data_IF_898484250804
#
_entry.id   IF_898484250804
#
_cell.length_a   1.000
_cell.length_b   1.000
_cell.length_c   1.000
_cell.angle_alpha   90.00
_cell.angle_beta   90.00
_cell.angle_gamma   90.00
#
_symmetry.space_group_name_H-M   'P 1'
#
loop_
_entity.id
_entity.type
_entity.pdbx_description
1 polymer ?
#
# COMPACT_ATOMS: atom_id res chain seq x y z
N UNK A 1 -31.32 -4.84 28.56
CA UNK A 1 -31.02 -4.11 27.78
C UNK A 1 -30.16 -4.25 26.72
N UNK A 2 -31.44 -4.75 25.29
CA UNK A 2 -30.15 -5.40 24.51
C UNK A 2 -29.99 -4.61 23.15
N UNK A 3 -28.35 -3.87 23.36
CA UNK A 3 -27.82 -3.49 22.14
C UNK A 3 -27.74 -4.23 20.89
N UNK A 4 -28.71 -3.73 20.03
CA UNK A 4 -28.38 -4.36 18.28
C UNK A 4 -26.92 -3.75 17.95
N UNK A 5 -26.15 -4.05 17.12
CA UNK A 5 -25.05 -3.67 16.56
C UNK A 5 -26.22 -3.12 15.38
N UNK A 6 -25.72 -1.56 14.74
CA UNK A 6 -25.89 -0.87 13.74
C UNK A 6 -25.79 -1.45 12.61
N UNK A 7 -25.09 -2.73 12.42
CA UNK A 7 -24.68 -3.23 11.42
C UNK A 7 -23.52 -4.20 11.34
N UNK A 8 -21.96 -4.95 10.62
CA UNK A 8 -21.05 -5.09 10.84
C UNK A 8 -19.79 -4.33 11.10
N UNK A 9 -18.64 -4.72 11.90
CA UNK A 9 -17.80 -4.16 11.74
C UNK A 9 -17.41 -3.76 13.33
N UNK A 10 -18.98 -3.62 14.16
CA UNK A 10 -18.64 -3.50 15.40
C UNK A 10 -17.78 -4.04 16.44
N UNK A 11 -16.79 -4.80 16.28
CA UNK A 11 -15.78 -5.53 16.79
C UNK A 11 -14.65 -4.72 16.54
N UNK A 12 -14.39 -3.52 15.91
CA UNK A 12 -13.43 -2.70 16.03
C UNK A 12 -13.79 -1.58 16.32
N UNK A 13 -14.53 -1.29 17.17
CA UNK A 13 -14.60 -0.35 17.76
C UNK A 13 -13.88 -0.03 18.99
N UNK A 14 -13.37 1.30 19.07
CA UNK A 14 -12.42 1.98 19.68
C UNK A 14 -10.72 2.14 18.99
N UNK A 15 -11.08 1.47 17.91
CA UNK A 15 -9.64 1.35 16.58
C UNK A 15 -9.76 2.60 16.15
N UNK A 16 -8.55 3.68 16.72
CA UNK A 16 -8.54 4.99 15.91
C UNK A 16 -8.07 4.82 14.47
N UNK A 17 -9.10 6.31 13.85
CA UNK A 17 -8.91 5.87 12.34
C UNK A 17 -8.06 6.96 12.14
N UNK A 18 -7.01 8.14 13.47
CA UNK A 18 -6.26 9.21 13.03
C UNK A 18 -5.24 8.81 12.35
N UNK A 19 -4.03 9.56 11.36
CA UNK A 19 -3.22 9.60 10.65
C UNK A 19 -2.10 9.61 11.58
N UNK A 20 -2.13 9.80 12.74
CA UNK A 20 -0.97 9.54 14.14
C UNK A 20 -0.13 8.36 13.59
N UNK A 21 1.48 8.47 13.64
CA UNK A 21 2.08 7.04 13.88
C UNK A 21 1.56 5.81 14.44
N UNK A 22 0.98 5.90 16.07
CA UNK A 22 0.94 4.87 17.01
C UNK A 22 -1.05 4.03 16.47
N UNK A 23 -1.14 5.19 15.30
CA UNK A 23 -2.52 4.71 15.50
C UNK A 23 -2.93 4.08 13.79
N UNK A 24 -2.06 4.46 13.13
CA UNK A 24 -1.42 3.93 11.52
C UNK A 24 -0.50 2.32 12.13
N UNK A 25 0.32 2.60 12.96
CA UNK A 25 0.53 0.82 13.34
C UNK A 25 -0.32 0.46 14.09
N UNK A 26 -1.49 0.14 15.08
CA UNK A 26 -1.85 -0.71 15.21
C UNK A 26 -2.96 -1.04 14.33
N UNK A 27 -3.65 -0.19 13.84
CA UNK A 27 -4.56 -0.78 12.50
C UNK A 27 -3.70 -1.28 10.81
N UNK A 28 -2.47 -1.21 11.11
CA UNK A 28 -1.52 -2.12 10.42
C UNK A 28 -1.28 -3.33 10.93
N UNK A 29 -1.03 -3.40 12.49
CA UNK A 29 -1.24 -4.61 13.19
C UNK A 29 -2.28 -5.70 13.53
N UNK A 30 -3.24 -4.97 13.73
CA UNK A 30 -5.07 -5.01 13.48
C UNK A 30 -5.11 -6.09 12.29
N UNK A 31 -5.02 -5.08 11.56
CA UNK A 31 -5.38 -5.57 9.99
C UNK A 31 -4.36 -7.20 9.19
N UNK A 32 -3.25 -7.32 9.72
CA UNK A 32 -2.25 -8.16 9.51
C UNK A 32 -2.75 -9.50 10.74
N UNK A 33 -3.01 -8.96 11.81
CA UNK A 33 -3.62 -10.43 12.68
C UNK A 33 -5.02 -10.63 12.41
N UNK A 34 -5.57 -10.36 11.93
CA UNK A 34 -7.03 -10.58 11.59
C UNK A 34 -7.43 -10.69 9.67
N UNK A 35 -6.20 -10.66 9.44
CA UNK A 35 -5.49 -11.07 8.42
C UNK A 35 -6.18 -12.54 7.88
N UNK A 36 -6.83 -12.21 6.18
CA UNK A 36 -8.12 -13.77 5.96
C UNK A 36 -6.97 -15.02 6.33
N UNK A 37 -7.80 -16.40 6.72
CA UNK A 37 -7.53 -17.38 6.69
C UNK A 37 -7.32 -18.06 5.36
N UNK A 38 -7.90 -17.35 4.44
CA UNK A 38 -7.52 -17.71 2.73
C UNK A 38 -5.67 -18.12 2.37
N UNK A 39 -5.18 -16.82 3.20
CA UNK A 39 -3.48 -17.19 2.87
C UNK A 39 -3.10 -18.47 3.32
N UNK A 40 -3.92 -19.35 3.79
CA UNK A 40 -3.49 -20.93 4.11
C UNK A 40 -3.27 -21.32 3.01
N UNK A 41 -4.35 -21.26 1.60
CA UNK A 41 -4.27 -21.70 0.32
C UNK A 41 -3.16 -20.86 -0.12
N UNK A 42 -1.96 -22.05 -0.63
CA UNK A 42 -1.04 -21.72 -1.46
C UNK A 42 -1.00 -21.86 -3.06
N UNK A 43 -2.34 -21.95 -3.67
CA UNK A 43 -3.16 -22.23 -5.02
C UNK A 43 -3.09 -20.48 -5.57
N UNK A 44 -2.89 -19.71 -5.29
CA UNK A 44 -2.67 -18.48 -5.93
C UNK A 44 -1.75 -17.44 -4.88
N UNK A 45 -1.30 -17.96 -4.67
CA UNK A 45 -0.75 -17.19 -3.28
C UNK A 45 0.39 -15.63 -3.23
N UNK A 46 0.86 -15.70 -4.34
CA UNK A 46 1.88 -14.53 -5.03
C UNK A 46 0.14 -12.92 -5.29
N UNK A 47 -0.12 -13.45 -6.37
CA UNK A 47 -1.18 -12.27 -6.63
C UNK A 47 -2.79 -11.82 -5.66
N UNK A 48 -2.50 -12.70 -4.58
CA UNK A 48 -3.87 -12.12 -3.63
C UNK A 48 -2.69 -11.77 -2.52
N UNK A 49 -1.11 -12.10 -2.01
CA UNK A 49 -1.08 -11.40 -1.39
C UNK A 49 -0.76 -10.23 -1.74
N UNK A 50 -0.07 -9.98 -2.58
CA UNK A 50 0.35 -8.95 -3.08
C UNK A 50 -1.22 -7.73 -3.13
N UNK A 51 -2.22 -7.87 -3.29
CA UNK A 51 -3.62 -7.19 -3.41
C UNK A 51 -3.97 -6.90 -2.01
N UNK A 52 -3.81 -8.16 -0.71
CA UNK A 52 -3.49 -8.38 0.43
C UNK A 52 -2.41 -6.63 1.14
N UNK A 53 -1.73 -7.09 0.83
CA UNK A 53 -0.94 -5.78 1.05
C UNK A 53 -1.18 -4.76 0.83
N UNK A 54 -1.67 -4.54 -0.06
CA UNK A 54 -1.94 -3.31 -0.84
C UNK A 54 -3.08 -2.60 0.32
N UNK A 55 -4.20 -3.52 0.36
CA UNK A 55 -5.10 -3.18 1.02
C UNK A 55 -4.75 -2.66 2.65
N UNK A 56 -4.23 -3.37 3.41
CA UNK A 56 -3.23 -3.11 4.39
C UNK A 56 -2.99 -1.46 4.30
N UNK A 57 -2.17 -1.37 3.35
CA UNK A 57 -1.27 -0.17 2.54
C UNK A 57 -2.38 0.58 2.89
N UNK A 58 -3.82 0.52 2.35
CA UNK A 58 -4.63 1.68 1.71
C UNK A 58 -5.33 2.11 2.71
N UNK A 59 -5.53 0.91 4.04
CA UNK A 59 -6.35 1.98 5.11
C UNK A 59 -5.45 2.62 6.04
N UNK A 60 -3.59 3.08 5.59
CA UNK A 60 -2.85 3.67 6.41
C UNK A 60 -3.07 4.87 5.43
N UNK A 61 -3.03 5.01 4.29
CA UNK A 61 -2.71 6.20 3.49
C UNK A 61 -2.93 7.55 4.22
N UNK A 62 -2.48 8.62 3.80
CA UNK A 62 -2.70 10.38 4.60
C UNK A 62 -3.15 10.37 3.50
N UNK A 63 -4.33 11.25 2.98
CA UNK A 63 -4.54 11.91 2.36
C UNK A 63 -3.99 13.67 2.22
N UNK A 64 -3.66 14.58 1.56
CA UNK A 64 -3.27 16.01 1.61
C UNK A 64 -4.27 16.88 2.13
N UNK A 65 -4.23 17.44 2.88
CA UNK A 65 -4.83 17.95 4.24
C UNK A 65 -5.06 17.72 5.09
N UNK A 66 -4.82 16.17 5.40
CA UNK A 66 -5.26 15.59 6.51
C UNK A 66 -4.38 15.78 7.90
N UNK A 67 -2.92 16.19 7.14
CA UNK A 67 -1.55 16.12 8.04
C UNK A 67 -1.54 17.58 8.16
N UNK A 68 -2.06 18.59 8.88
CA UNK A 68 -0.94 20.08 8.78
C UNK A 68 -0.15 20.19 9.52
N UNK A 69 0.81 20.65 9.58
CA UNK A 69 1.83 21.07 10.50
C UNK A 69 1.82 22.43 10.62
N UNK A 70 1.18 23.22 9.94
CA UNK A 70 0.88 24.79 10.11
C UNK A 70 -0.08 24.77 9.16
N UNK A 71 -1.13 26.02 9.55
CA UNK A 71 -2.31 26.67 8.87
C UNK A 71 -2.13 26.67 7.69
N UNK A 72 -1.21 27.54 7.25
CA UNK A 72 -0.72 27.61 5.68
C UNK A 72 -0.35 26.50 5.01
N UNK A 73 -0.28 25.22 5.27
CA UNK A 73 -0.08 24.61 4.75
C UNK A 73 -0.62 23.74 3.04
N UNK A 74 -0.51 24.40 2.38
CA UNK A 74 -1.49 23.51 1.32
C UNK A 74 -1.88 21.85 0.92
N UNK A 75 -0.55 21.58 1.28
CA UNK A 75 -0.87 20.03 1.18
C UNK A 75 -0.73 18.93 2.47
N UNK A 76 0.13 20.04 3.60
CA UNK A 76 0.55 19.03 4.71
C UNK A 76 1.11 17.42 4.24
N UNK A 77 1.51 16.81 4.84
CA UNK A 77 2.18 15.80 5.31
C UNK A 77 0.93 14.56 4.59
N UNK A 78 1.72 13.65 3.81
CA UNK A 78 0.55 13.09 3.31
C UNK A 78 1.44 11.55 2.58
N UNK A 79 0.87 10.59 2.41
CA UNK A 79 1.47 9.55 1.63
C UNK A 79 1.43 9.95 0.17
N UNK A 80 2.91 10.00 -0.23
CA UNK A 80 3.76 10.95 -1.86
C UNK A 80 3.50 9.28 -2.46
N UNK A 81 3.88 8.48 -1.63
CA UNK A 81 4.17 6.99 -2.68
C UNK A 81 4.07 5.55 -1.41
N UNK A 82 4.00 4.64 -2.19
CA UNK A 82 4.26 3.43 -1.57
C UNK A 82 4.82 2.34 -1.96
N UNK A 83 5.03 1.65 -1.82
CA UNK A 83 6.15 -0.02 -2.50
C UNK A 83 5.42 -1.16 -1.52
N UNK A 84 5.33 -1.98 -2.44
CA UNK A 84 5.24 -3.52 -2.13
C UNK A 84 6.68 -4.31 -2.85
N UNK A 85 7.31 -4.88 -2.21
CA UNK A 85 8.62 -5.65 -2.95
C UNK A 85 7.63 -7.23 -2.83
N UNK A 86 7.92 -8.16 -3.98
CA UNK A 86 7.94 -9.41 -4.14
C UNK A 86 9.53 -9.68 -4.20
N UNK A 87 10.28 -10.34 -3.05
CA UNK A 87 11.33 -10.88 -3.14
C UNK A 87 11.65 -12.05 -3.94
N UNK A 88 10.08 -12.77 -4.25
CA UNK A 88 10.27 -14.06 -4.97
C UNK A 88 10.26 -14.22 -6.42
N UNK A 89 9.26 -13.21 -7.15
CA UNK A 89 9.59 -12.85 -8.86
C UNK A 89 10.20 -11.74 -8.68
N UNK A 90 10.82 -11.34 -7.80
CA UNK A 90 12.04 -10.11 -7.50
C UNK A 90 11.50 -8.81 -8.47
N UNK A 91 10.20 -8.44 -8.12
CA UNK A 91 9.35 -7.41 -8.90
C UNK A 91 9.17 -6.35 -7.32
N UNK A 92 9.13 -4.74 -7.86
CA UNK A 92 8.58 -4.12 -7.23
C UNK A 92 7.72 -3.55 -7.85
N UNK A 93 6.14 -3.16 -6.82
CA UNK A 93 4.91 -2.62 -7.04
C UNK A 93 5.45 -1.21 -6.81
N UNK A 94 5.27 -0.15 -7.29
CA UNK A 94 5.42 1.55 -6.74
C UNK A 94 4.00 1.93 -7.16
N UNK A 95 3.54 2.69 -6.17
CA UNK A 95 2.59 3.49 -6.76
C UNK A 95 2.69 5.10 -6.29
N UNK A 96 1.99 6.21 -6.81
CA UNK A 96 2.34 7.42 -6.14
C UNK A 96 0.57 8.13 -6.04
N UNK A 97 0.44 9.06 -5.34
CA UNK A 97 -0.65 9.02 -4.72
C UNK A 97 -2.12 9.58 -5.94
N UNK A 98 -1.33 9.78 -7.00
CA UNK A 98 -2.42 10.21 -8.24
C UNK A 98 -2.12 8.83 -8.61
N UNK A 99 -1.51 7.50 -8.64
CA UNK A 99 -1.86 6.47 -9.55
C UNK A 99 -3.09 5.81 -9.34
N UNK A 100 -3.80 5.10 -10.66
CA UNK A 100 -4.82 4.69 -10.48
C UNK A 100 -4.61 2.84 -10.00
N UNK A 101 -3.34 2.65 -10.07
CA UNK A 101 -2.73 1.52 -9.89
C UNK A 101 -1.29 1.26 -9.52
N UNK A 102 -0.99 -0.20 -9.59
CA UNK A 102 0.57 -0.24 -9.46
C UNK A 102 1.45 -0.30 -10.65
N UNK A 103 2.63 0.58 -10.55
CA UNK A 103 3.50 0.04 -12.08
C UNK A 103 4.59 -1.28 -11.18
N UNK A 104 4.69 -1.94 -12.27
CA UNK A 104 5.32 -3.19 -11.74
C UNK A 104 6.99 -2.85 -12.34
N UNK A 105 8.10 -2.94 -11.73
CA UNK A 105 9.74 -3.23 -12.22
C UNK A 105 10.11 -4.52 -11.38
N UNK A 106 10.26 -4.90 -12.90
CA UNK A 106 10.77 -6.21 -12.76
C UNK A 106 12.27 -6.04 -13.09
N UNK A 107 13.31 -6.51 -12.08
CA UNK A 107 14.67 -6.98 -11.57
C UNK A 107 15.38 -7.68 -12.71
N UNK A 108 14.51 -8.57 -13.25
CA UNK A 108 14.82 -9.70 -14.45
C UNK A 108 15.09 -8.76 -15.56
N UNK A 109 14.16 -7.43 -15.65
CA UNK A 109 14.41 -7.00 -16.99
C UNK A 109 15.76 -6.24 -17.46
N UNK A 110 16.44 -6.04 -16.13
CA UNK A 110 18.21 -5.33 -15.89
C UNK A 110 19.08 -6.35 -16.24
N UNK A 111 19.80 -5.90 -16.75
CA UNK A 111 21.23 -7.04 -16.80
C UNK A 111 22.33 -5.62 -16.09
N UNK A 112 22.54 -6.64 -14.92
CA UNK A 112 23.29 -6.19 -14.20
C UNK A 112 25.25 -6.68 -14.68
N UNK A 113 26.29 -6.09 -14.80
CA UNK A 113 27.26 -6.71 -15.17
C UNK A 113 28.44 -6.06 -14.65
N UNK A 114 29.74 -6.22 -14.18
CA UNK A 114 30.82 -5.52 -13.63
C UNK A 114 31.06 -3.93 -14.60
N UNK A 115 30.74 -2.64 -13.70
CA UNK A 115 30.57 -1.71 -14.39
C UNK A 115 29.17 -1.03 -14.96
N UNK A 116 27.96 -1.73 -14.40
CA UNK A 116 26.76 -1.17 -14.98
C UNK A 116 26.19 -0.34 -13.73
N UNK A 117 26.27 1.26 -14.71
CA UNK A 117 25.37 2.28 -14.00
C UNK A 117 24.16 2.20 -13.58
N UNK A 118 23.91 3.04 -12.41
CA UNK A 118 22.98 2.63 -11.50
C UNK A 118 21.41 3.54 -12.57
N UNK A 119 20.44 2.66 -12.56
CA UNK A 119 19.60 3.12 -13.34
C UNK A 119 18.05 3.99 -12.35
N UNK A 120 17.71 4.81 -12.77
CA UNK A 120 16.80 5.79 -12.02
C UNK A 120 15.37 5.49 -12.46
N UNK A 121 14.05 5.62 -11.51
CA UNK A 121 12.98 5.56 -12.21
C UNK A 121 12.13 6.89 -11.85
N UNK A 122 11.68 7.69 -12.53
CA UNK A 122 10.85 9.02 -12.44
C UNK A 122 9.68 8.19 -12.06
N UNK A 123 9.62 8.65 -11.01
CA UNK A 123 7.55 8.44 -10.07
C UNK A 123 7.34 9.24 -11.44
N UNK A 124 7.34 10.50 -11.46
CA UNK A 124 5.80 10.92 -12.10
C UNK A 124 5.52 10.85 -13.98
N UNK A 125 6.86 9.63 -14.33
CA UNK A 125 6.38 9.12 -15.04
C UNK A 125 5.00 8.07 -15.30
N UNK A 126 4.83 7.82 -13.57
CA UNK A 126 3.97 6.50 -13.36
C UNK A 126 2.74 7.07 -13.66
N UNK A 127 2.42 7.66 -14.70
CA UNK A 127 1.03 8.46 -14.54
C UNK A 127 0.00 7.63 -15.38
N UNK A 128 0.43 6.53 -15.93
CA UNK A 128 -0.46 5.60 -16.88
C UNK A 128 -0.65 4.11 -16.12
N UNK A 129 -0.98 2.97 -16.40
CA UNK A 129 -1.11 1.61 -15.88
C UNK A 129 -0.39 1.35 -17.20
N UNK A 130 0.56 0.38 -16.83
CA UNK A 130 1.50 -0.52 -17.79
C UNK A 130 0.23 -1.15 -18.83
N UNK A 131 -0.23 -0.80 -19.88
CA UNK A 131 -1.06 -1.64 -20.83
C UNK A 131 -0.26 -3.21 -21.30
N UNK A 132 -0.65 -4.14 -20.23
CA UNK A 132 0.11 -5.29 -20.92
C UNK A 132 -0.35 -5.99 -22.38
N UNK A 133 0.59 -5.53 -23.41
CA UNK A 133 0.29 -6.03 -24.52
C UNK A 133 -0.33 -7.53 -24.85
N UNK A 134 -0.37 -8.05 -25.25
CA UNK A 134 -0.68 -9.67 -25.85
C UNK A 134 0.40 -10.07 -26.12
#
# INVERSE_FOLDING_TARGET
MHVKAAGNGSGTIGLSSSPLPADRFLRTVQSLNFGIDWLKDKSQFPKKLLAYAINIIAGVVVAPGVCKTNQNEATGDYTQWWVVRDPIAKELHIATYDSLGTWTVRFKDFKLNSGSKPVYLDLNAATEMPTLKP
#
